data_IF_629250146489
#
_entry.id   IF_629250146489
#
_cell.length_a   1.000
_cell.length_b   1.000
_cell.length_c   1.000
_cell.angle_alpha   90.00
_cell.angle_beta   90.00
_cell.angle_gamma   90.00
#
_symmetry.space_group_name_H-M   'P 1'
#
loop_
_entity.id
_entity.type
_entity.pdbx_description
1 polymer ?
#
# COMPACT_ATOMS: atom_id res chain seq x y z
N UNK A 1 -7.38 -5.61 -10.21
CA UNK A 1 -8.21 -6.37 -9.19
C UNK A 1 -9.22 -5.02 -7.82
N UNK A 2 -8.52 -4.77 -7.42
CA UNK A 2 -8.70 -3.48 -5.92
C UNK A 2 -9.63 -2.67 -7.29
N UNK A 3 -9.38 -1.54 -8.29
CA UNK A 3 -10.00 -0.70 -8.45
C UNK A 3 -11.17 -1.58 -9.53
N UNK A 4 -11.30 -2.32 -9.83
CA UNK A 4 -12.38 -2.93 -10.83
C UNK A 4 -13.81 -3.61 -9.39
N UNK A 5 -13.06 -4.20 -8.10
CA UNK A 5 -13.76 -4.64 -7.54
C UNK A 5 -14.22 -3.34 -6.95
N UNK A 6 -14.12 -2.49 -6.41
CA UNK A 6 -14.84 -0.87 -6.63
C UNK A 6 -15.37 -0.38 -7.41
N UNK A 7 -15.11 -0.96 -8.16
CA UNK A 7 -16.61 -0.18 -9.56
C UNK A 7 -16.91 -0.95 -9.29
N UNK A 8 -17.23 -2.36 -9.05
CA UNK A 8 -18.50 -3.26 -9.07
C UNK A 8 -19.51 -3.56 -8.27
N UNK A 9 -19.03 -3.37 -6.74
CA UNK A 9 -19.37 -3.14 -5.71
C UNK A 9 -19.80 -2.05 -4.78
N UNK A 10 -18.94 -0.61 -5.72
CA UNK A 10 -19.36 0.27 -4.42
C UNK A 10 -19.15 1.70 -6.12
N UNK A 11 -19.99 1.21 -6.81
CA UNK A 11 -19.90 2.40 -8.15
C UNK A 11 -19.91 3.66 -7.59
N UNK A 12 -20.16 4.50 -6.99
CA UNK A 12 -20.51 6.00 -6.40
C UNK A 12 -18.70 6.09 -6.00
N UNK A 13 -18.97 5.17 -4.66
CA UNK A 13 -17.48 5.76 -4.46
C UNK A 13 -16.20 5.09 -5.41
N UNK A 14 -16.26 4.59 -6.72
CA UNK A 14 -15.13 4.80 -7.31
C UNK A 14 -15.67 5.80 -8.36
N UNK A 15 -16.48 6.04 -8.65
CA UNK A 15 -16.90 7.59 -9.12
C UNK A 15 -16.39 8.79 -8.64
N UNK A 16 -16.85 8.79 -7.70
CA UNK A 16 -15.88 9.95 -6.72
C UNK A 16 -14.87 10.10 -6.53
N UNK A 17 -14.20 9.08 -6.33
CA UNK A 17 -12.78 8.63 -6.31
C UNK A 17 -11.91 9.02 -7.53
N UNK A 18 -12.26 8.67 -8.75
CA UNK A 18 -11.47 8.52 -9.90
C UNK A 18 -11.98 9.95 -10.83
N UNK A 19 -12.54 10.54 -10.23
CA UNK A 19 -12.50 12.19 -10.87
C UNK A 19 -12.22 12.56 -10.00
N UNK A 20 -12.61 12.59 -8.43
CA UNK A 20 -11.75 14.00 -7.00
C UNK A 20 -10.17 13.87 -7.44
N UNK A 21 -9.68 12.04 -7.22
CA UNK A 21 -8.09 12.12 -7.34
C UNK A 21 -7.71 11.71 -8.90
N UNK A 22 -8.43 12.04 -9.80
CA UNK A 22 -8.12 12.15 -11.34
C UNK A 22 -6.14 12.46 -11.35
N UNK A 23 -6.18 13.54 -11.04
CA UNK A 23 -4.72 13.77 -11.12
C UNK A 23 -3.41 13.25 -10.91
N UNK A 24 -3.49 12.45 -8.94
CA UNK A 24 -2.88 11.25 -8.15
C UNK A 24 -2.78 10.15 -9.03
N UNK A 25 -4.06 9.92 -9.46
CA UNK A 25 -4.72 8.13 -10.41
C UNK A 25 -3.64 7.92 -11.24
N UNK A 26 -3.95 9.02 -12.68
CA UNK A 26 -2.95 9.45 -13.52
C UNK A 26 -2.02 9.09 -13.73
N UNK A 27 -1.20 9.88 -12.37
CA UNK A 27 0.24 10.17 -12.73
C UNK A 27 0.45 8.29 -11.95
N UNK A 28 -0.20 8.32 -11.22
CA UNK A 28 -0.13 6.85 -10.77
C UNK A 28 0.19 5.64 -11.65
N UNK A 29 -0.70 5.78 -12.53
CA UNK A 29 -0.74 4.65 -13.82
C UNK A 29 0.18 4.89 -15.08
N UNK A 30 0.76 6.47 -14.95
CA UNK A 30 1.76 6.55 -15.91
C UNK A 30 3.04 6.21 -15.39
N UNK A 31 3.41 6.13 -14.26
CA UNK A 31 4.44 5.73 -13.26
C UNK A 31 4.46 4.29 -13.54
N UNK A 32 3.39 3.30 -13.48
CA UNK A 32 3.48 2.06 -13.37
C UNK A 32 3.75 1.31 -14.80
N UNK A 33 3.33 2.31 -15.59
CA UNK A 33 2.89 1.75 -17.25
C UNK A 33 4.57 2.08 -17.37
N UNK A 34 5.43 2.99 -17.28
CA UNK A 34 6.95 3.59 -17.03
C UNK A 34 7.56 2.31 -16.44
N UNK A 35 7.46 1.96 -14.95
CA UNK A 35 7.62 0.74 -14.71
C UNK A 35 7.81 -0.71 -15.12
N UNK A 36 6.71 -0.99 -15.93
CA UNK A 36 6.60 -2.01 -16.78
C UNK A 36 7.58 -2.22 -17.47
N UNK A 37 7.44 -0.75 -18.81
CA UNK A 37 8.57 -0.67 -20.01
C UNK A 37 9.69 -0.70 -18.91
N UNK A 38 9.98 -0.09 -18.41
CA UNK A 38 11.58 -0.20 -17.83
C UNK A 38 12.28 -1.28 -17.54
N UNK A 39 11.10 -2.54 -16.98
CA UNK A 39 11.95 -3.91 -17.11
C UNK A 39 11.93 -4.55 -17.85
N UNK A 40 11.00 -4.51 -19.03
CA UNK A 40 11.40 -4.92 -20.37
C UNK A 40 12.43 -4.61 -21.60
N UNK A 41 12.58 -2.72 -21.50
CA UNK A 41 13.55 -2.33 -21.95
C UNK A 41 15.19 -1.96 -21.23
N UNK A 42 15.54 -2.19 -19.81
CA UNK A 42 16.69 -2.15 -19.67
C UNK A 42 18.02 -2.97 -19.69
N UNK A 43 17.17 -4.37 -20.09
CA UNK A 43 18.54 -5.13 -20.38
C UNK A 43 18.53 -5.23 -22.33
N UNK A 44 17.82 -4.22 -22.97
CA UNK A 44 17.82 -4.57 -24.24
C UNK A 44 19.27 -3.88 -24.98
N UNK A 45 19.96 -3.24 -24.68
CA UNK A 45 20.91 -2.22 -25.07
C UNK A 45 21.92 -2.76 -23.78
N UNK A 46 23.31 -2.51 -24.02
CA UNK A 46 24.56 -2.52 -23.23
C UNK A 46 25.00 -1.25 -22.96
N UNK A 47 24.97 -0.59 -23.46
CA UNK A 47 25.13 0.95 -22.72
C UNK A 47 24.53 1.77 -21.47
N UNK A 48 25.55 1.46 -20.77
CA UNK A 48 25.59 2.04 -19.40
C UNK A 48 24.54 3.40 -18.89
N UNK A 49 24.52 4.53 -20.29
CA UNK A 49 23.51 5.27 -19.67
C UNK A 49 22.17 5.00 -20.39
N UNK A 50 21.86 4.03 -21.03
CA UNK A 50 20.67 3.25 -21.48
C UNK A 50 19.95 2.72 -20.55
N UNK A 51 20.82 1.98 -19.54
CA UNK A 51 20.62 0.91 -18.21
C UNK A 51 20.11 1.91 -17.02
N UNK A 52 21.18 2.99 -16.83
CA UNK A 52 20.56 3.88 -15.66
C UNK A 52 19.65 4.84 -15.83
N UNK A 53 19.31 5.13 -17.43
CA UNK A 53 18.06 5.75 -17.45
C UNK A 53 17.01 4.86 -17.02
N UNK A 54 17.01 3.39 -17.40
CA UNK A 54 15.64 2.80 -17.36
C UNK A 54 15.62 2.45 -15.61
N UNK A 55 16.77 2.63 -14.70
CA UNK A 55 16.62 2.37 -13.06
C UNK A 55 15.96 3.40 -12.58
N UNK A 56 16.31 4.65 -13.35
CA UNK A 56 15.69 5.67 -12.86
C UNK A 56 14.06 5.96 -12.80
N UNK A 57 13.55 5.59 -14.15
CA UNK A 57 12.47 5.03 -13.96
C UNK A 57 11.80 4.08 -13.52
N UNK A 58 12.24 2.92 -13.26
CA UNK A 58 12.00 1.67 -12.25
C UNK A 58 11.99 2.46 -10.97
N UNK A 59 12.90 3.48 -10.36
CA UNK A 59 12.74 3.97 -9.35
C UNK A 59 11.92 5.02 -8.85
N UNK A 60 11.93 6.04 -10.00
CA UNK A 60 10.77 7.41 -10.04
C UNK A 60 9.53 6.72 -9.89
N UNK A 61 8.78 5.67 -11.08
CA UNK A 61 7.62 4.70 -11.08
C UNK A 61 7.09 3.97 -9.83
N UNK A 62 8.27 3.35 -8.84
CA UNK A 62 7.81 2.73 -7.67
C UNK A 62 7.67 4.34 -6.54
N UNK A 63 8.76 4.66 -6.53
CA UNK A 63 8.30 6.00 -5.70
C UNK A 63 7.16 6.82 -5.71
N UNK A 64 6.57 6.83 -6.98
CA UNK A 64 5.66 8.10 -7.45
C UNK A 64 4.19 6.77 -6.74
N UNK A 65 3.75 5.67 -6.85
CA UNK A 65 3.27 4.62 -6.61
C UNK A 65 3.72 4.73 -4.90
N UNK A 66 4.12 4.74 -4.26
CA UNK A 66 4.24 4.56 -2.71
C UNK A 66 4.37 6.23 -2.36
N UNK A 67 4.39 7.13 -3.05
CA UNK A 67 3.91 8.56 -2.65
C UNK A 67 2.32 8.73 -2.46
N UNK A 68 1.87 8.66 -4.20
CA UNK A 68 0.34 9.01 -4.07
C UNK A 68 -0.67 8.21 -3.85
N UNK A 69 -0.31 6.92 -3.34
CA UNK A 69 -1.13 5.92 -2.72
C UNK A 69 -1.98 6.28 -1.47
N UNK A 70 -1.18 6.66 -0.44
CA UNK A 70 -1.20 7.21 0.54
C UNK A 70 -1.53 8.13 0.88
N UNK A 71 -1.30 9.40 0.12
CA UNK A 71 -1.69 10.73 -0.06
C UNK A 71 -3.31 10.10 -0.38
N UNK A 72 -3.54 9.50 -1.17
CA UNK A 72 -5.02 9.29 -1.31
C UNK A 72 -5.62 8.68 -0.31
N UNK A 73 -5.64 7.63 0.33
CA UNK A 73 -5.79 6.60 1.79
C UNK A 73 -6.47 7.58 2.91
N UNK A 74 -4.86 8.63 3.00
CA UNK A 74 -5.12 9.60 4.36
C UNK A 74 -6.11 10.94 3.47
N UNK A 75 -6.25 11.06 2.75
CA UNK A 75 -7.04 12.01 2.52
C UNK A 75 -8.89 11.64 2.63
N UNK A 76 -8.81 10.39 2.71
CA UNK A 76 -10.22 9.62 2.69
C UNK A 76 -10.76 9.54 3.91
N UNK A 77 -9.51 9.78 4.93
CA UNK A 77 -9.65 9.52 6.43
C UNK A 77 -9.76 10.72 6.97
N UNK A 78 -9.03 11.86 6.31
CA UNK A 78 -9.31 13.42 7.27
C UNK A 78 -10.87 13.67 6.77
N UNK A 79 -11.03 13.18 5.65
CA UNK A 79 -12.12 13.69 4.71
C UNK A 79 -11.70 14.95 3.48
N UNK A 80 -12.59 14.82 2.48
CA UNK A 80 -12.52 15.40 1.43
C UNK A 80 -13.47 16.54 1.16
N UNK A 81 -13.77 17.46 0.46
CA UNK A 81 -14.79 18.51 -0.23
C UNK A 81 -15.03 17.21 -0.99
N UNK A 82 -16.45 17.04 -0.83
CA UNK A 82 -18.10 16.21 -1.37
C UNK A 82 -18.97 17.22 -1.13
N UNK A 83 -19.73 17.52 -2.39
CA UNK A 83 -20.78 18.05 -2.45
C UNK A 83 -22.30 17.00 -2.04
N UNK A 84 -23.36 18.06 -2.47
CA UNK A 84 -24.14 16.83 -2.48
C UNK A 84 -24.39 15.87 -3.71
N UNK A 85 -24.23 16.34 -4.88
CA UNK A 85 -24.10 15.07 -5.76
C UNK A 85 -22.79 14.52 -5.79
N UNK A 86 -22.29 13.77 -4.65
CA UNK A 86 -20.89 12.72 -4.70
C UNK A 86 -19.89 13.20 -5.81
N UNK A 87 -19.53 14.65 -5.80
CA UNK A 87 -18.79 15.14 -6.52
C UNK A 87 -17.86 16.38 -5.90
N UNK A 88 -16.26 15.27 -6.05
CA UNK A 88 -15.18 16.15 -5.30
C UNK A 88 -15.46 17.67 -5.93
N UNK A 89 -15.57 18.33 -4.73
CA UNK A 89 -15.16 20.66 -5.11
C UNK A 89 -13.41 20.58 -5.14
N UNK A 90 -12.82 19.82 -4.52
CA UNK A 90 -10.81 20.77 -4.55
C UNK A 90 -10.78 20.62 -5.98
N UNK A 91 -9.46 20.75 -5.24
CA UNK A 91 -8.44 20.76 -6.25
C UNK A 91 -6.76 19.97 -5.58
N UNK A 92 -6.03 19.67 -6.60
CA UNK A 92 -5.32 18.55 -7.00
C UNK A 92 -4.39 19.11 -5.15
N UNK A 93 -3.89 20.59 -5.09
CA UNK A 93 -3.22 20.90 -3.79
C UNK A 93 -3.47 20.54 -2.55
N UNK A 94 -5.65 20.72 -2.04
CA UNK A 94 -5.81 20.02 -1.51
C UNK A 94 -5.37 18.67 -0.91
N UNK A 95 -5.41 17.96 -1.92
CA UNK A 95 -4.80 16.62 -1.34
C UNK A 95 -3.29 16.41 -1.06
N UNK A 96 -2.50 17.59 -0.62
CA UNK A 96 -1.37 17.72 0.06
C UNK A 96 -1.29 18.40 0.73
N UNK A 97 -2.33 18.08 2.38
CA UNK A 97 -2.01 17.85 2.77
C UNK A 97 -0.73 17.79 4.26
N UNK A 98 -0.64 18.38 5.65
CA UNK A 98 0.69 17.46 6.64
C UNK A 98 0.56 16.20 6.80
N UNK A 99 -0.80 15.63 7.34
CA UNK A 99 -1.21 14.76 7.09
C UNK A 99 -0.76 13.73 6.18
N UNK A 100 -1.73 13.91 5.15
CA UNK A 100 -1.26 13.43 3.92
C UNK A 100 0.22 13.03 3.05
N UNK A 101 0.96 14.30 3.59
CA UNK A 101 2.77 14.08 3.18
C UNK A 101 3.08 12.66 4.53
N UNK A 102 2.85 12.78 5.28
CA UNK A 102 3.32 12.20 6.43
C UNK A 102 2.72 10.52 6.26
N UNK A 103 1.13 10.63 5.65
CA UNK A 103 1.07 8.78 5.26
C UNK A 103 2.15 8.70 4.42
N UNK A 104 2.74 9.60 3.02
CA UNK A 104 3.32 8.95 2.03
C UNK A 104 4.59 8.68 2.51
N UNK A 105 5.17 9.75 3.52
CA UNK A 105 6.62 9.23 3.99
C UNK A 105 6.39 7.97 4.58
N UNK A 106 5.77 7.37 5.88
CA UNK A 106 5.58 6.36 6.52
C UNK A 106 5.66 5.33 5.45
N UNK A 107 4.63 4.99 4.64
CA UNK A 107 4.30 4.12 3.54
C UNK A 107 5.30 3.44 2.66
N UNK A 108 6.26 4.84 2.02
CA UNK A 108 7.15 5.00 1.33
C UNK A 108 8.08 4.01 2.32
N UNK A 109 8.48 4.82 3.74
CA UNK A 109 10.05 4.21 4.24
C UNK A 109 9.05 2.94 4.89
N UNK A 110 8.35 2.35 5.26
CA UNK A 110 7.50 0.88 5.37
C UNK A 110 7.69 0.19 4.25
N UNK A 111 7.83 0.35 3.05
CA UNK A 111 7.66 -0.17 1.80
C UNK A 111 9.53 -0.62 1.31
N UNK A 112 9.85 0.36 1.79
CA UNK A 112 11.49 0.12 1.38
C UNK A 112 11.96 -0.77 2.60
N UNK A 113 11.90 -0.83 3.94
CA UNK A 113 11.86 -1.78 4.87
C UNK A 113 11.36 -2.84 4.62
N UNK A 114 10.23 -2.99 4.01
CA UNK A 114 9.16 -4.56 3.60
C UNK A 114 10.58 -5.10 2.08
N UNK A 115 10.93 -4.45 1.49
CA UNK A 115 11.40 -4.35 0.56
C UNK A 115 12.43 -5.45 0.64
N UNK A 116 13.98 -4.27 1.20
CA UNK A 116 15.18 -4.65 2.15
C UNK A 116 15.10 -5.90 3.02
N UNK A 117 13.80 -6.10 4.08
CA UNK A 117 14.01 -7.03 4.62
C UNK A 117 13.61 -8.72 3.50
N UNK A 118 12.68 -8.15 2.37
CA UNK A 118 12.76 -9.40 1.25
C UNK A 118 14.18 -9.39 0.45
N UNK A 119 14.51 -8.39 0.33
CA UNK A 119 16.10 -8.60 -0.27
C UNK A 119 16.73 -9.52 0.48
N UNK A 120 17.17 -9.58 1.72
CA UNK A 120 17.88 -9.81 2.59
C UNK A 120 17.94 -11.51 2.49
N UNK A 121 16.36 -11.69 2.60
CA UNK A 121 16.24 -13.14 2.31
C UNK A 121 16.47 -14.04 1.24
N UNK A 122 16.84 -13.21 -0.07
CA UNK A 122 16.44 -13.72 -1.24
C UNK A 122 17.66 -13.24 -1.89
N UNK A 123 18.59 -12.44 -1.62
CA UNK A 123 20.14 -12.65 -2.23
C UNK A 123 20.88 -13.13 -1.70
N UNK A 124 22.43 -13.35 -2.04
CA UNK A 124 23.42 -13.60 -1.22
C UNK A 124 24.68 -12.22 -1.44
N UNK A 125 25.74 -12.73 -0.52
CA UNK A 125 26.60 -11.77 -0.62
C UNK A 125 26.81 -10.50 -0.03
N UNK A 126 27.60 -9.32 -0.70
CA UNK A 126 27.17 -8.27 -0.36
C UNK A 126 25.80 -7.70 -0.64
N UNK A 127 25.19 -7.85 -1.99
CA UNK A 127 23.57 -7.48 -1.76
C UNK A 127 22.56 -7.41 -0.49
N UNK A 128 23.34 -9.08 0.19
CA UNK A 128 22.16 -9.41 1.69
C UNK A 128 22.63 -8.27 2.30
N UNK A 129 23.92 -8.18 2.77
CA UNK A 129 24.58 -7.50 3.51
C UNK A 129 24.15 -6.09 4.03
N UNK A 130 24.04 -5.39 2.30
CA UNK A 130 23.40 -3.92 2.28
C UNK A 130 21.90 -4.03 2.64
N UNK A 131 21.08 -4.85 2.29
CA UNK A 131 19.98 -5.23 2.85
C UNK A 131 19.40 -5.25 4.37
N UNK A 132 20.48 -6.38 4.84
CA UNK A 132 20.10 -6.24 6.32
C UNK A 132 20.90 -5.10 7.01
N UNK A 133 21.85 -4.45 6.88
CA UNK A 133 22.18 -3.06 7.09
C UNK A 133 20.95 -2.24 7.04
N UNK A 134 20.83 -1.57 5.94
CA UNK A 134 19.27 -1.05 5.65
C UNK A 134 18.24 -1.10 6.35
N UNK A 135 17.91 -2.57 6.69
CA UNK A 135 17.28 -2.96 7.32
C UNK A 135 17.18 -2.14 8.82
N UNK A 136 18.59 -2.79 9.42
CA UNK A 136 18.68 -2.48 10.94
C UNK A 136 18.56 -0.73 11.53
N UNK A 137 19.56 -0.24 10.10
CA UNK A 137 18.83 1.66 10.01
C UNK A 137 17.66 1.94 10.24
N UNK A 138 17.10 1.59 8.98
CA UNK A 138 15.38 1.97 9.11
C UNK A 138 14.31 1.64 9.80
N UNK A 139 14.68 0.36 10.80
CA UNK A 139 13.85 0.11 11.13
C UNK A 139 13.25 0.75 12.27
N UNK A 140 14.06 1.57 13.50
CA UNK A 140 13.42 2.35 14.61
C UNK A 140 12.99 3.63 13.64
N UNK A 141 13.28 3.73 12.85
CA UNK A 141 12.59 5.40 12.05
C UNK A 141 11.16 4.69 11.52
N UNK A 142 11.12 3.27 11.03
CA UNK A 142 9.81 2.87 10.59
C UNK A 142 8.95 2.93 11.48
N UNK A 143 9.12 2.10 12.84
CA UNK A 143 8.43 2.02 14.20
C UNK A 143 7.96 3.46 14.46
N UNK A 144 9.30 4.60 14.56
CA UNK A 144 8.24 6.08 15.24
C UNK A 144 7.55 6.43 14.07
N UNK A 145 7.63 6.20 13.04
CA UNK A 145 7.00 7.03 12.05
C UNK A 145 5.50 6.12 11.72
N UNK A 146 5.07 4.90 11.85
CA UNK A 146 4.41 4.60 12.00
C UNK A 146 3.47 5.12 13.17
N UNK A 147 4.18 4.97 14.49
CA UNK A 147 3.25 5.13 15.40
C UNK A 147 2.89 6.61 15.11
N UNK A 148 3.63 7.39 15.23
CA UNK A 148 3.02 8.92 15.10
C UNK A 148 2.30 9.08 14.05
N UNK A 149 2.09 8.38 13.11
CA UNK A 149 0.65 8.44 11.68
C UNK A 149 -0.72 7.71 12.67
N UNK A 150 -0.32 6.70 13.76
CA UNK A 150 -1.63 5.87 13.92
C UNK A 150 -1.95 7.07 14.74
N UNK A 151 -1.21 7.71 15.83
CA UNK A 151 -1.79 8.32 17.13
C UNK A 151 -2.59 9.63 16.13
N UNK A 152 -1.53 10.59 15.12
CA UNK A 152 -1.94 11.35 14.68
C UNK A 152 -3.52 10.91 13.64
N UNK A 153 -3.76 10.13 12.94
CA UNK A 153 -5.17 9.60 12.62
C UNK A 153 -6.16 9.13 13.71
N UNK A 154 -6.04 8.99 14.75
CA UNK A 154 -7.18 8.89 15.85
C UNK A 154 -7.18 9.99 16.08
N UNK A 155 -6.76 10.94 16.04
CA UNK A 155 -6.63 12.79 16.35
C UNK A 155 -7.49 13.50 15.50
N UNK A 156 -7.24 13.04 14.13
CA UNK A 156 -7.78 13.97 12.86
C UNK A 156 -8.73 13.31 12.69
N UNK A 157 -9.11 12.03 12.62
CA UNK A 157 -10.13 11.25 12.24
C UNK A 157 -11.20 11.58 13.25
N UNK A 158 -12.75 11.31 12.74
CA UNK A 158 -13.82 11.19 13.60
C UNK A 158 -14.04 10.07 14.57
N UNK A 159 -13.27 9.23 14.03
CA UNK A 159 -13.23 7.86 15.15
C UNK A 159 -13.82 7.68 16.31
N UNK A 160 -12.80 8.96 17.03
CA UNK A 160 -13.94 9.04 18.46
C UNK A 160 -15.27 8.68 18.80
N UNK A 161 -16.10 9.19 17.65
CA UNK A 161 -17.66 9.18 17.76
C UNK A 161 -18.29 7.32 17.56
N UNK A 162 -17.10 6.65 16.88
CA UNK A 162 -17.43 5.37 16.87
C UNK A 162 -16.42 4.36 16.79
N UNK A 163 -15.38 4.08 17.86
CA UNK A 163 -15.18 3.65 18.36
C UNK A 163 -15.16 2.25 18.34
N UNK A 164 -14.86 1.01 17.78
CA UNK A 164 -15.16 -0.07 17.96
C UNK A 164 -13.90 -1.34 18.42
N UNK A 165 -14.15 -2.67 18.29
CA UNK A 165 -12.91 -3.52 18.68
C UNK A 165 -11.85 -2.92 18.10
N UNK A 166 -12.37 -3.43 15.88
CA UNK A 166 -11.76 -3.33 15.23
C UNK A 166 -10.50 -2.20 15.38
N UNK A 167 -10.82 -0.78 15.35
CA UNK A 167 -10.62 0.50 15.50
C UNK A 167 -9.32 0.38 16.26
N UNK A 168 -9.39 -0.46 17.19
CA UNK A 168 -7.90 -0.45 18.22
C UNK A 168 -7.52 -1.56 18.32
N UNK A 169 -7.90 -2.73 18.00
CA UNK A 169 -7.12 -4.24 17.80
C UNK A 169 -6.25 -4.16 16.60
N UNK A 170 -6.59 -3.49 15.31
CA UNK A 170 -5.80 -3.36 14.12
C UNK A 170 -4.26 -2.82 13.95
N UNK A 171 -4.84 -1.22 14.88
CA UNK A 171 -3.47 -0.61 14.89
C UNK A 171 -2.45 -1.36 15.96
N UNK A 172 -3.01 -1.82 17.43
CA UNK A 172 -2.36 -2.09 18.42
C UNK A 172 -1.57 -3.59 17.67
N UNK A 173 -1.88 -4.36 16.68
CA UNK A 173 -1.21 -5.39 16.15
C UNK A 173 -0.10 -5.25 15.06
N UNK A 174 -0.51 -3.83 14.42
CA UNK A 174 0.62 -3.22 13.37
C UNK A 174 1.90 -2.94 13.94
N UNK A 175 1.23 -2.12 15.54
CA UNK A 175 2.66 -1.75 16.31
C UNK A 175 3.44 -2.77 17.21
N UNK A 176 2.64 -4.19 17.36
CA UNK A 176 3.56 -5.63 17.61
C UNK A 176 3.87 -5.58 16.93
N UNK A 177 3.09 -5.98 15.83
CA UNK A 177 4.28 -6.24 14.54
C UNK A 177 5.80 -5.89 14.18
N UNK A 178 5.42 -4.85 14.09
CA UNK A 178 6.71 -4.05 14.08
C UNK A 178 7.81 -3.72 15.03
N UNK A 179 7.33 -3.54 16.11
CA UNK A 179 7.98 -3.93 17.42
C UNK A 179 8.47 -5.73 17.52
N UNK A 180 8.16 -6.27 17.09
CA UNK A 180 8.21 -7.95 17.39
C UNK A 180 9.69 -7.85 15.93
N UNK A 181 9.10 -7.32 14.78
CA UNK A 181 10.33 -7.16 13.67
C UNK A 181 11.47 -6.74 14.72
N UNK A 182 11.70 -5.91 15.19
CA UNK A 182 12.78 -5.50 15.97
C UNK A 182 13.80 -6.82 16.96
N UNK A 183 12.80 -7.26 17.32
CA UNK A 183 13.33 -8.40 18.11
C UNK A 183 14.02 -9.88 17.73
N UNK A 184 13.03 -10.15 16.20
CA UNK A 184 14.07 -11.31 15.37
C UNK A 184 15.08 -10.96 14.35
N UNK A 185 15.19 -9.33 13.98
CA UNK A 185 16.36 -8.28 13.77
C UNK A 185 17.28 -8.91 14.56
N UNK A 186 17.34 -8.59 15.93
CA UNK A 186 18.39 -8.69 17.08
C UNK A 186 18.64 -10.14 16.78
N UNK A 187 17.91 -10.78 16.48
CA UNK A 187 18.53 -12.52 16.59
C UNK A 187 19.05 -12.77 15.13
N UNK A 188 18.92 -11.98 14.05
CA UNK A 188 19.30 -12.15 12.67
C UNK A 188 18.17 -12.80 12.09
N UNK A 189 17.09 -12.87 12.25
CA UNK A 189 16.35 -14.01 11.81
C UNK A 189 15.24 -13.47 10.70
N UNK A 190 15.62 -12.94 9.04
CA UNK A 190 15.57 -12.07 8.47
C UNK A 190 14.19 -12.44 7.72
N UNK A 191 13.95 -13.72 7.99
CA UNK A 191 12.64 -14.29 7.74
C UNK A 191 11.28 -14.40 8.61
N UNK A 192 11.60 -13.65 9.46
CA UNK A 192 10.93 -13.59 10.56
C UNK A 192 10.60 -12.17 10.87
N UNK A 193 11.82 -11.45 10.69
CA UNK A 193 11.06 -9.76 9.82
C UNK A 193 10.17 -9.60 9.32
N UNK A 194 10.84 -10.12 7.54
CA UNK A 194 10.10 -10.21 6.79
C UNK A 194 8.49 -10.30 6.80
N UNK A 195 8.45 -11.12 7.63
CA UNK A 195 6.91 -12.46 7.99
C UNK A 195 6.36 -11.05 9.09
N UNK A 196 6.85 -10.46 9.86
CA UNK A 196 6.72 -9.56 10.78
C UNK A 196 6.31 -7.74 10.20
N UNK A 197 7.06 -7.72 9.07
CA UNK A 197 6.60 -6.22 8.01
C UNK A 197 5.63 -6.43 7.52
N UNK A 198 5.33 -7.95 6.82
CA UNK A 198 4.23 -8.30 6.10
C UNK A 198 2.59 -7.79 6.99
N UNK A 199 2.87 -8.33 8.16
CA UNK A 199 2.04 -8.85 9.21
C UNK A 199 1.75 -6.74 9.68
N UNK A 200 2.37 -5.89 9.93
CA UNK A 200 2.84 -4.60 9.79
C UNK A 200 1.39 -4.09 8.63
N UNK A 201 2.36 -4.31 7.22
CA UNK A 201 1.65 -3.69 6.32
C UNK A 201 0.23 -4.00 6.27
N UNK A 202 -0.39 -5.30 6.31
CA UNK A 202 -1.73 -5.52 6.71
C UNK A 202 -2.56 -4.89 7.71
N UNK A 203 -1.83 -5.21 8.53
CA UNK A 203 -2.40 -4.89 9.84
C UNK A 203 -2.98 -3.08 9.50
N UNK A 204 -1.63 -2.17 9.06
CA UNK A 204 -1.78 -1.44 8.75
C UNK A 204 -2.99 -0.84 7.40
N UNK A 205 -3.06 -1.45 6.62
CA UNK A 205 -4.22 -1.60 5.74
C UNK A 205 -5.56 -1.48 6.19
N UNK A 206 -5.59 -2.72 6.82
CA UNK A 206 -6.55 -2.92 7.93
C UNK A 206 -7.81 -1.51 8.68
N UNK A 207 -6.54 -1.38 9.46
CA UNK A 207 -6.55 0.17 9.99
C UNK A 207 -7.12 1.09 9.16
N UNK A 208 -7.18 1.68 8.22
CA UNK A 208 -7.25 2.64 7.69
C UNK A 208 -8.91 2.43 7.32
N UNK A 209 -8.86 0.91 6.77
CA UNK A 209 -10.47 1.01 6.50
C UNK A 209 -11.24 0.30 7.69
N UNK A 210 -11.12 0.45 8.85
CA UNK A 210 -11.44 -0.14 10.21
C UNK A 210 -11.80 1.85 11.12
N UNK A 211 -11.25 2.53 10.46
CA UNK A 211 -11.11 4.11 11.10
C UNK A 211 -11.75 4.84 9.95
N UNK A 212 -12.30 4.54 8.31
CA UNK A 212 -13.05 4.60 7.37
C UNK A 212 -14.58 4.26 7.72
N UNK A 213 -14.89 3.01 8.69
CA UNK A 213 -15.83 2.16 8.76
C UNK A 213 -16.89 3.08 9.77
N UNK A 214 -18.53 3.52 9.10
CA UNK A 214 -18.76 2.71 7.71
C UNK A 214 -19.09 3.44 6.64
N UNK A 215 -18.33 4.67 6.76
CA UNK A 215 -17.69 5.81 5.65
C UNK A 215 -16.98 4.60 4.80
N UNK A 216 -16.94 4.87 3.27
CA UNK A 216 -15.62 4.43 2.18
C UNK A 216 -14.83 6.07 1.86
N UNK A 217 -15.80 6.99 2.13
CA UNK A 217 -14.70 8.26 1.46
C UNK A 217 -15.72 9.59 2.63
N UNK A 218 -15.13 10.41 3.63
CA UNK A 218 -15.95 11.23 4.48
C UNK A 218 -15.66 12.16 3.41
N UNK A 219 -16.90 13.17 3.78
CA UNK A 219 -16.99 14.58 3.63
C UNK A 219 -16.88 15.72 3.91
N UNK A 220 -15.74 16.53 3.62
CA UNK A 220 -15.61 17.58 4.93
C UNK A 220 -16.66 19.09 4.45
N UNK A 221 -17.64 19.11 3.57
CA UNK A 221 -19.06 19.89 3.58
C UNK A 221 -19.94 19.68 4.49
N UNK A 222 -19.98 18.23 4.44
CA UNK A 222 -21.09 18.14 5.20
C UNK A 222 -21.13 16.70 5.40
N UNK A 223 -20.94 16.27 6.72
CA UNK A 223 -21.04 14.86 7.11
C UNK A 223 -22.47 14.27 6.35
N UNK A 224 -23.49 14.63 6.51
CA UNK A 224 -24.82 13.78 5.44
C UNK A 224 -24.29 13.31 3.91
N UNK A 225 -22.98 14.14 3.67
CA UNK A 225 -22.80 14.03 1.77
C UNK A 225 -21.87 12.55 1.92
N UNK A 226 -20.86 12.31 2.88
CA UNK A 226 -20.11 11.14 2.92
C UNK A 226 -20.68 10.14 2.25
N UNK A 227 -19.90 9.19 1.58
CA UNK A 227 -19.95 7.77 1.00
C UNK A 227 -20.10 6.99 1.97
N UNK A 228 -20.99 6.08 2.07
CA UNK A 228 -21.20 5.24 3.18
C UNK A 228 -21.05 4.13 2.36
N UNK A 229 -20.82 2.94 3.04
CA UNK A 229 -20.95 1.20 2.71
C UNK A 229 -22.57 1.04 2.03
N UNK A 230 -23.63 2.13 2.58
CA UNK A 230 -25.19 1.65 1.96
C UNK A 230 -25.41 2.64 0.63
N UNK A 231 -24.63 4.11 0.80
CA UNK A 231 -25.25 4.53 -0.72
C UNK A 231 -24.31 4.59 -1.66
N UNK A 232 -23.35 3.67 -1.16
CA UNK A 232 -22.09 3.85 -2.63
C UNK A 232 -22.08 2.58 -2.78
N UNK A 233 -22.96 0.87 -2.66
CA UNK A 233 -22.93 -0.03 -2.86
C UNK A 233 -23.97 -0.13 -4.13
N UNK A 234 -23.58 -1.19 -5.17
CA UNK A 234 -24.01 -1.94 -5.84
C UNK A 234 -25.94 -2.48 -5.55
N UNK A 235 -26.42 -3.00 -5.82
CA UNK A 235 -27.03 -3.80 -6.40
C UNK A 235 -27.54 -5.06 -5.09
N UNK A 236 -28.53 -5.67 -4.76
CA UNK A 236 -28.13 -7.04 -3.75
C UNK A 236 -27.34 -7.93 -4.37
N UNK A 237 -28.41 -7.88 -5.65
CA UNK A 237 -28.20 -9.66 -6.53
C UNK A 237 -26.80 -8.72 -7.54
N UNK A 238 -26.10 -7.52 -7.54
CA UNK A 238 -25.11 -8.12 -7.95
C UNK A 238 -23.92 -7.93 -6.81
N UNK A 239 -23.98 -7.32 -6.10
CA UNK A 239 -23.04 -7.57 -4.46
C UNK A 239 -22.52 -9.35 -4.39
N UNK A 240 -24.46 -10.22 -4.56
CA UNK A 240 -24.25 -11.42 -4.16
C UNK A 240 -23.37 -12.50 -5.29
N UNK A 241 -23.79 -12.13 -6.48
CA UNK A 241 -22.57 -12.40 -7.80
C UNK A 241 -21.30 -12.22 -7.95
N UNK A 242 -20.60 -11.08 -6.85
CA UNK A 242 -19.37 -10.64 -6.77
C UNK A 242 -18.77 -11.35 -5.92
N UNK A 243 -19.81 -11.46 -4.82
CA UNK A 243 -19.58 -12.51 -3.65
C UNK A 243 -19.10 -14.37 -4.39
N UNK A 244 -19.92 -14.44 -5.21
CA UNK A 244 -19.44 -16.03 -5.76
C UNK A 244 -18.49 -16.12 -6.66
N UNK A 245 -18.55 -15.19 -7.55
CA UNK A 245 -17.27 -14.97 -8.15
C UNK A 245 -15.87 -14.49 -7.09
N UNK A 246 -16.12 -14.06 -6.29
CA UNK A 246 -14.28 -14.08 -5.30
C UNK A 246 -14.27 -15.27 -4.59
N UNK A 247 -15.33 -15.82 -4.46
CA UNK A 247 -14.90 -16.96 -3.73
C UNK A 247 -14.67 -18.40 -4.35
N UNK A 248 -15.19 -18.03 -5.62
CA UNK A 248 -14.29 -19.18 -6.75
C UNK A 248 -12.98 -18.99 -7.41
N UNK A 249 -12.92 -17.56 -7.79
CA UNK A 249 -11.28 -17.16 -8.50
C UNK A 249 -10.06 -16.53 -7.32
N UNK A 250 -10.79 -16.26 -6.29
CA UNK A 250 -9.45 -15.37 -5.46
C UNK A 250 -8.79 -17.12 -4.70
N UNK A 251 -9.72 -18.02 -4.28
CA UNK A 251 -8.67 -18.86 -3.58
C UNK A 251 -7.67 -19.70 -4.80
N UNK A 252 -8.50 -19.92 -6.59
CA UNK A 252 -7.53 -20.58 -7.45
C UNK A 252 -6.39 -19.23 -7.39
N UNK A 253 -6.35 -18.01 -7.71
CA UNK A 253 -5.01 -16.86 -7.40
C UNK A 253 -4.44 -16.84 -6.55
N UNK A 254 -4.83 -17.48 -5.41
CA UNK A 254 -4.15 -17.48 -4.29
C UNK A 254 -3.05 -18.63 -4.66
N UNK A 255 -3.46 -20.21 -5.09
CA UNK A 255 -2.83 -21.40 -4.93
C UNK A 255 -1.90 -20.92 -6.08
N UNK A 256 -2.14 -20.15 -6.95
CA UNK A 256 -1.30 -19.87 -8.60
C UNK A 256 -0.41 -18.92 -7.85
N UNK A 257 -0.14 -18.41 -7.18
CA UNK A 257 0.71 -17.19 -6.98
C UNK A 257 1.40 -17.89 -5.76
N UNK A 258 0.79 -18.61 -4.84
CA UNK A 258 1.62 -19.47 -3.80
C UNK A 258 1.91 -20.81 -4.38
N UNK A 259 2.07 -21.28 -5.68
CA UNK A 259 2.68 -21.89 -6.59
C UNK A 259 3.85 -21.60 -7.09
N UNK A 260 3.46 -20.48 -7.76
CA UNK A 260 4.59 -19.50 -8.20
C UNK A 260 5.97 -18.96 -7.61
N UNK A 261 5.29 -18.66 -6.11
CA UNK A 261 6.52 -18.29 -4.96
C UNK A 261 7.04 -19.83 -4.53
N UNK A 262 6.54 -20.79 -4.59
CA UNK A 262 6.99 -22.02 -4.24
C UNK A 262 8.55 -22.24 -5.25
N UNK A 263 8.07 -22.31 -6.38
CA UNK A 263 8.87 -22.83 -7.79
C UNK A 263 10.00 -22.21 -7.57
N UNK A 264 9.77 -20.38 -7.29
CA UNK A 264 11.00 -19.08 -7.63
C UNK A 264 10.99 -18.98 -6.28
N UNK A 265 11.52 -20.33 -5.13
CA UNK A 265 12.10 -19.92 -3.83
C UNK A 265 13.37 -19.83 -3.82
N UNK A 266 14.37 -20.52 -4.55
CA UNK A 266 15.93 -20.03 -4.68
C UNK A 266 16.02 -18.62 -4.73
N UNK A 267 17.29 -18.66 -3.45
CA UNK A 267 18.20 -17.57 -3.40
C UNK A 267 19.08 -16.98 -4.77
N UNK A 268 18.73 -16.12 -5.05
CA UNK A 268 19.60 -15.00 -6.46
C UNK A 268 20.89 -14.84 -5.92
N UNK A 269 21.87 -15.45 -6.49
CA UNK A 269 23.62 -15.16 -6.90
C UNK A 269 23.99 -14.48 -7.70
N UNK A 270 25.35 -13.98 -7.11
CA UNK A 270 25.62 -13.10 -8.46
C UNK A 270 26.81 -13.92 -9.37
N UNK A 271 26.91 -15.20 -9.33
CA UNK A 271 27.83 -15.91 -9.83
C UNK A 271 27.04 -16.95 -10.95
N UNK A 272 27.07 -16.43 -12.18
CA UNK A 272 26.45 -16.56 -13.38
C UNK A 272 26.64 -18.59 -13.16
N UNK A 273 27.27 -19.16 -12.35
CA UNK A 273 27.04 -20.90 -12.83
C UNK A 273 26.37 -21.24 -11.69
N UNK A 274 25.27 -20.61 -11.27
CA UNK A 274 24.18 -21.13 -9.80
C UNK A 274 23.38 -20.49 -10.32
N UNK A 275 22.54 -19.95 -11.71
CA UNK A 275 21.56 -19.80 -12.01
C UNK A 275 20.45 -21.04 -12.78
N UNK A 276 20.22 -21.55 -11.55
CA UNK A 276 18.78 -22.38 -12.27
C UNK A 276 17.98 -21.84 -12.52
N UNK A 277 17.90 -21.53 -13.94
CA UNK A 277 16.38 -21.13 -14.17
C UNK A 277 15.00 -22.44 -14.21
#
# INVERSE_FOLDING_TARGET
MAGGATFAAFPNWYATLFSGFYLPLFLILLGLIVRGVAFEFRSKHDNPKWRNLWDWCVFAGSLLATILFPIAFANLLRGVPIDANMQYAGGFFNLLNPYALLAALVVTLLFTLHGASFLSIKTTGEIEQKAKELVRWLWLLVVLLVFIFLITSFIITDVQEHINFFTIVFPVIAVAAILAAGYFLRKEQFGRVFLMTCLTVAFFVLTIFALLYPNVMVSSLNPDWSLTIQNAASSPYTLKLMTIFTLIFLPIVLIYQGWTYWVFRKRVSSEPENLTY
#
